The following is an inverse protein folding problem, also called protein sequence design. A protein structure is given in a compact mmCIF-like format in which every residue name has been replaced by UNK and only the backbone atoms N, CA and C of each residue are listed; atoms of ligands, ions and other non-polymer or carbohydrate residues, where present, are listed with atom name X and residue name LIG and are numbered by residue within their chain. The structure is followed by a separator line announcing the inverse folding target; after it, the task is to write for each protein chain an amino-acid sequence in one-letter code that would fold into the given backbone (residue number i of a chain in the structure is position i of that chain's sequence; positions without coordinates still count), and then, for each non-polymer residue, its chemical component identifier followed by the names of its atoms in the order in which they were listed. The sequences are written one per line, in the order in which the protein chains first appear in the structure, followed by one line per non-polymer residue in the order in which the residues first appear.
data_IF_120107690610
#
_entry.id   IF_120107690610
#
_cell.length_a   1.000
_cell.length_b   1.000
_cell.length_c   1.000
_cell.angle_alpha   90.00
_cell.angle_beta   90.00
_cell.angle_gamma   90.00
#
_symmetry.space_group_name_H-M   'P 1'
#
loop_
_entity.id
_entity.type
_entity.pdbx_description
1 polymer ?
#
# COMPACT_ATOMS: atom_id res chain seq x y z
N UNK A 1 15.89 30.54 -26.57
CA UNK A 1 14.90 30.64 -25.55
C UNK A 1 15.18 31.53 -24.26
N UNK A 2 14.48 32.70 -24.36
CA UNK A 2 15.57 33.71 -23.16
C UNK A 2 15.18 33.32 -22.14
N UNK A 3 15.67 33.67 -20.91
CA UNK A 3 15.69 33.82 -19.09
C UNK A 3 14.54 33.85 -18.89
N UNK A 4 14.03 34.98 -19.52
CA UNK A 4 12.59 35.71 -19.06
C UNK A 4 11.90 34.96 -18.94
N UNK A 5 11.50 33.89 -20.79
CA UNK A 5 10.49 32.62 -21.04
C UNK A 5 10.47 31.91 -19.94
N UNK A 6 11.36 31.54 -19.53
CA UNK A 6 11.96 30.49 -18.40
C UNK A 6 11.13 31.07 -17.42
N UNK A 7 11.48 32.29 -16.28
CA UNK A 7 11.18 32.63 -15.30
C UNK A 7 9.86 32.92 -15.56
N UNK A 8 9.11 33.29 -16.32
CA UNK A 8 7.52 33.10 -16.51
C UNK A 8 7.10 32.25 -16.46
N UNK A 9 7.29 31.30 -17.49
CA UNK A 9 7.04 29.79 -17.45
C UNK A 9 6.86 28.93 -16.24
N UNK A 10 7.68 29.44 -15.27
CA UNK A 10 8.09 28.62 -13.97
C UNK A 10 6.86 29.41 -12.97
N UNK A 11 7.26 30.70 -13.41
CA UNK A 11 5.86 31.18 -12.58
C UNK A 11 4.34 31.15 -12.79
N UNK A 12 3.85 31.04 -14.02
CA UNK A 12 2.48 30.06 -14.49
C UNK A 12 2.62 29.15 -13.56
N UNK A 13 3.65 27.78 -13.87
CA UNK A 13 3.73 26.36 -13.11
C UNK A 13 3.32 26.29 -11.65
N UNK A 14 4.21 26.98 -10.89
CA UNK A 14 4.04 27.29 -9.64
C UNK A 14 2.60 28.15 -9.20
N UNK A 15 2.17 28.93 -9.77
CA UNK A 15 0.58 28.96 -9.79
C UNK A 15 -0.35 28.40 -10.26
N UNK A 16 -0.25 27.48 -11.08
CA UNK A 16 -0.88 26.22 -11.34
C UNK A 16 -0.99 25.23 -10.53
N UNK A 17 0.34 25.03 -9.79
CA UNK A 17 0.62 24.29 -8.33
C UNK A 17 -0.49 24.95 -7.26
N UNK A 18 0.25 25.75 -6.96
CA UNK A 18 -0.93 26.36 -5.78
C UNK A 18 -2.08 26.28 -5.83
N UNK A 19 -2.70 26.64 -7.14
CA UNK A 19 -4.25 26.16 -7.54
C UNK A 19 -4.75 25.07 -7.54
N UNK A 20 -4.32 23.96 -7.81
CA UNK A 20 -4.36 22.39 -7.42
C UNK A 20 -4.34 22.42 -6.84
N UNK A 21 -3.08 22.34 -5.80
CA UNK A 21 -3.30 21.96 -4.10
C UNK A 21 -4.35 22.75 -3.59
N UNK A 22 -4.88 23.64 -3.86
CA UNK A 22 -5.79 24.33 -2.88
C UNK A 22 -7.27 23.77 -3.24
N UNK A 23 -7.27 23.31 -4.12
CA UNK A 23 -8.72 22.95 -5.02
C UNK A 23 -8.37 21.11 -4.47
N UNK A 24 -7.24 20.56 -4.18
CA UNK A 24 -7.36 19.47 -3.55
C UNK A 24 -7.36 19.46 -2.30
N UNK A 25 -7.15 20.08 -1.41
CA UNK A 25 -7.07 20.70 -0.44
C UNK A 25 -9.15 20.61 0.41
N UNK A 26 -9.54 21.45 -0.62
CA UNK A 26 -10.87 21.85 -0.63
C UNK A 26 -11.85 20.57 -0.65
N UNK A 27 -10.93 19.87 -1.74
CA UNK A 27 -11.87 18.31 -1.95
C UNK A 27 -11.71 17.18 -0.73
N UNK A 28 -10.38 17.46 -0.23
CA UNK A 28 -10.17 16.56 0.91
C UNK A 28 -10.53 17.05 2.44
N UNK A 29 -11.06 18.16 2.42
CA UNK A 29 -12.18 18.63 3.94
C UNK A 29 -14.03 18.63 3.16
N UNK A 30 -13.93 18.18 2.01
CA UNK A 30 -15.64 18.01 1.93
C UNK A 30 -15.77 16.36 1.99
N UNK A 31 -14.43 15.41 1.79
CA UNK A 31 -14.32 14.07 2.17
C UNK A 31 -14.51 14.07 3.83
N UNK A 32 -15.73 13.42 4.30
CA UNK A 32 -16.38 12.77 4.97
C UNK A 32 -15.30 12.18 5.88
N UNK A 33 -14.68 12.29 7.05
CA UNK A 33 -13.74 11.94 8.04
C UNK A 33 -13.76 9.93 7.99
N UNK A 34 -15.09 9.94 7.93
CA UNK A 34 -15.78 8.34 7.69
C UNK A 34 -15.03 7.48 6.70
N UNK A 35 -14.99 8.46 5.53
CA UNK A 35 -13.86 7.46 4.18
C UNK A 35 -12.36 7.30 4.31
N UNK A 36 -11.90 8.40 5.43
CA UNK A 36 -10.16 8.66 5.91
C UNK A 36 -10.00 7.75 7.12
N UNK A 37 -10.85 7.39 8.05
CA UNK A 37 -10.79 6.87 9.24
C UNK A 37 -11.98 6.12 9.76
N UNK A 38 -12.85 5.68 9.19
CA UNK A 38 -13.65 5.02 9.73
C UNK A 38 -14.25 4.04 8.90
N UNK A 39 -13.49 2.67 9.04
CA UNK A 39 -14.42 0.96 8.70
C UNK A 39 -15.30 1.27 10.15
N UNK A 40 -16.90 1.09 9.67
CA UNK A 40 -18.00 0.86 10.55
C UNK A 40 -17.68 0.16 11.39
N UNK A 41 -17.58 0.61 12.59
CA UNK A 41 -17.46 -0.01 13.84
C UNK A 41 -18.29 -1.28 14.22
N UNK A 42 -18.29 -2.03 13.11
CA UNK A 42 -19.31 -3.38 12.53
C UNK A 42 -18.04 -4.24 13.01
N UNK A 43 -18.18 -4.42 14.00
CA UNK A 43 -17.49 -5.52 15.08
C UNK A 43 -16.44 -6.60 13.83
N UNK A 44 -15.63 -6.13 14.13
CA UNK A 44 -14.34 -6.74 13.31
C UNK A 44 -14.42 -8.06 14.26
N UNK A 45 -14.83 -9.31 13.54
CA UNK A 45 -14.70 -10.48 14.09
C UNK A 45 -13.18 -10.69 13.94
N UNK A 46 -12.63 -10.51 15.45
CA UNK A 46 -11.68 -10.67 15.78
C UNK A 46 -11.59 -12.33 16.20
N UNK A 47 -10.76 -12.85 14.90
CA UNK A 47 -10.12 -14.23 15.08
C UNK A 47 -9.24 -14.04 16.50
N UNK A 48 -9.64 -14.75 17.67
CA UNK A 48 -8.78 -15.42 18.36
C UNK A 48 -7.65 -16.16 18.60
N UNK A 49 -6.31 -16.08 18.19
CA UNK A 49 -5.42 -16.66 17.98
C UNK A 49 -5.11 -17.48 19.33
N UNK A 50 -4.74 -18.79 19.40
CA UNK A 50 -4.75 -19.04 20.96
C UNK A 50 -3.48 -19.38 21.06
N UNK A 51 -2.92 -18.75 22.41
CA UNK A 51 -1.56 -18.81 22.88
C UNK A 51 -0.91 -19.95 23.21
N UNK A 52 -1.51 -20.97 22.58
CA UNK A 52 -0.98 -22.40 22.57
C UNK A 52 0.54 -22.50 21.62
N UNK A 53 1.79 -22.65 22.67
CA UNK A 53 2.85 -22.58 21.63
C UNK A 53 2.66 -23.84 19.84
N UNK A 54 2.71 -23.11 18.64
CA UNK A 54 2.75 -23.96 18.03
C UNK A 54 3.76 -25.57 17.72
N UNK A 55 2.62 -26.35 17.42
CA UNK A 55 3.92 -27.60 17.28
C UNK A 55 4.21 -27.72 16.08
N UNK A 56 5.71 -27.47 16.29
CA UNK A 56 6.42 -27.84 15.56
C UNK A 56 7.08 -29.35 14.78
N UNK A 57 6.07 -30.57 15.31
CA UNK A 57 6.00 -31.77 14.46
C UNK A 57 5.86 -31.96 13.55
N UNK A 58 4.58 -30.85 13.51
CA UNK A 58 3.93 -30.63 12.14
C UNK A 58 4.68 -29.90 10.81
N UNK A 59 6.12 -30.21 10.95
CA UNK A 59 6.62 -29.65 10.10
C UNK A 59 7.97 -30.45 10.04
N UNK A 60 8.30 -31.49 10.61
CA UNK A 60 9.40 -32.28 10.95
C UNK A 60 9.60 -33.16 9.60
N UNK A 61 8.59 -33.38 8.41
CA UNK A 61 9.24 -33.76 6.95
C UNK A 61 9.14 -32.89 6.20
N UNK A 62 8.48 -31.42 6.72
CA UNK A 62 8.39 -30.55 5.41
C UNK A 62 10.10 -30.17 4.79
N UNK A 63 10.81 -30.74 5.40
CA UNK A 63 12.19 -30.42 4.95
C UNK A 63 12.85 -31.80 4.15
N UNK A 64 12.40 -32.47 4.10
CA UNK A 64 12.77 -34.23 2.39
C UNK A 64 12.00 -33.74 1.58
N UNK A 65 11.43 -32.69 1.19
CA UNK A 65 11.70 -31.95 0.24
C UNK A 65 12.43 -31.09 -0.44
N UNK A 66 13.81 -32.04 -0.27
CA UNK A 66 15.71 -31.63 -0.78
C UNK A 66 14.40 -30.81 -2.25
N UNK A 67 15.37 -29.47 -2.74
CA UNK A 67 15.65 -28.47 -3.87
C UNK A 67 16.64 -29.56 -4.59
N UNK A 68 16.74 -30.89 -4.96
CA UNK A 68 18.06 -31.65 -5.31
C UNK A 68 17.22 -32.45 -6.46
N UNK A 69 17.10 -32.08 -7.65
CA UNK A 69 16.55 -32.47 -8.73
C UNK A 69 17.69 -33.50 -9.46
N UNK A 70 17.10 -34.90 -9.23
CA UNK A 70 17.67 -36.13 -10.00
C UNK A 70 17.25 -37.02 -10.44
N UNK A 71 16.79 -36.00 -11.81
CA UNK A 71 16.98 -37.35 -13.00
C UNK A 71 14.71 -38.22 -13.15
N UNK A 72 14.23 -36.99 -13.37
CA UNK A 72 13.07 -37.14 -14.30
C UNK A 72 12.72 -36.43 -14.98
N UNK A 73 12.94 -36.61 -16.59
CA UNK A 73 12.16 -35.35 -17.36
C UNK A 73 10.55 -35.12 -17.56
N UNK A 74 10.01 -34.35 -17.09
CA UNK A 74 8.99 -33.86 -17.77
C UNK A 74 8.81 -34.70 -19.25
N UNK A 75 7.50 -35.01 -19.81
CA UNK A 75 7.25 -35.50 -21.19
C UNK A 75 7.09 -34.53 -22.22
#
# INVERSE_FOLDING_TARGET
MSLQEELTAVRRCLDDLVRTVGRLEQSLAQLPEDRLGHMPAGRVDLVTIPDTPYDSTLWTDSDDEGLGLRDRRAP
#
